data_IF_833033454369
#
_entry.id   IF_833033454369
#
_cell.length_a   1.000
_cell.length_b   1.000
_cell.length_c   1.000
_cell.angle_alpha   90.00
_cell.angle_beta   90.00
_cell.angle_gamma   90.00
#
_symmetry.space_group_name_H-M   'P 1'
#
loop_
_entity.id
_entity.type
_entity.pdbx_description
1 polymer ?
#
# COMPACT_ATOMS: atom_id res chain seq x y z
N UNK A 1 -8.97 9.40 -13.83
CA UNK A 1 -8.75 8.30 -14.51
C UNK A 1 -9.32 7.18 -13.80
N UNK A 2 -9.26 6.02 -14.58
CA UNK A 2 -9.27 4.55 -13.97
C UNK A 2 -9.21 4.33 -12.65
N UNK A 3 -8.16 4.60 -12.19
CA UNK A 3 -7.06 4.48 -11.04
C UNK A 3 -7.15 5.45 -9.65
N UNK A 4 -8.39 6.55 -10.45
CA UNK A 4 -8.66 7.11 -9.19
C UNK A 4 -10.01 6.99 -8.44
N UNK A 5 -10.65 5.32 -9.31
CA UNK A 5 -12.26 4.78 -8.97
C UNK A 5 -11.51 4.20 -7.14
N UNK A 6 -12.74 4.88 -6.87
CA UNK A 6 -12.35 4.20 -4.53
C UNK A 6 -12.78 3.13 -4.89
N UNK A 7 -11.39 2.20 -4.11
CA UNK A 7 -11.23 0.68 -4.13
C UNK A 7 -12.36 0.59 -2.89
N UNK A 8 -13.58 -0.11 -2.96
CA UNK A 8 -14.35 -0.22 -1.99
C UNK A 8 -14.07 -1.22 -0.76
N UNK A 9 -13.67 -1.67 0.35
CA UNK A 9 -12.91 -2.60 1.26
C UNK A 9 -13.94 -3.54 1.83
N UNK A 10 -15.37 -3.50 1.65
CA UNK A 10 -16.03 -3.89 2.40
C UNK A 10 -16.91 -4.93 1.71
N UNK A 11 -17.90 -5.75 2.06
CA UNK A 11 -18.32 -6.71 1.09
C UNK A 11 -20.27 -5.49 0.92
N UNK A 12 -21.07 -6.48 -0.47
CA UNK A 12 -21.56 -5.76 -0.61
C UNK A 12 -23.21 -5.42 0.48
N UNK A 13 -23.12 -6.30 1.10
CA UNK A 13 -23.86 -6.52 2.41
C UNK A 13 -23.66 -5.43 3.51
N UNK A 14 -22.57 -5.47 3.59
CA UNK A 14 -21.63 -3.98 4.64
C UNK A 14 -22.28 -2.51 4.16
N UNK A 15 -21.99 -2.61 2.58
CA UNK A 15 -22.27 -1.41 1.81
C UNK A 15 -23.66 -0.83 2.10
N UNK A 16 -24.55 -1.86 1.53
CA UNK A 16 -25.91 -1.59 1.89
C UNK A 16 -26.05 -1.58 3.20
N UNK A 17 -25.83 -1.76 5.03
CA UNK A 17 -25.53 -1.47 5.89
C UNK A 17 -25.11 0.22 6.32
N UNK A 18 -24.07 0.46 5.78
CA UNK A 18 -23.49 1.54 5.95
C UNK A 18 -24.26 3.06 5.05
N UNK A 19 -25.21 2.52 4.31
CA UNK A 19 -25.83 3.58 2.98
C UNK A 19 -24.41 3.87 1.64
N UNK A 20 -24.09 2.82 1.53
CA UNK A 20 -22.45 3.24 0.46
C UNK A 20 -22.57 2.52 -0.28
N UNK A 21 -23.80 1.54 -0.65
CA UNK A 21 -23.83 0.86 -1.80
C UNK A 21 -23.66 1.15 -2.99
N UNK A 22 -23.93 2.61 -3.68
CA UNK A 22 -22.87 3.31 -4.53
C UNK A 22 -21.43 3.47 -4.82
N UNK A 23 -20.63 3.54 -3.49
CA UNK A 23 -19.79 2.99 -3.46
C UNK A 23 -18.90 2.10 -4.08
N UNK A 24 -19.89 1.08 -3.43
CA UNK A 24 -19.83 0.08 -3.56
C UNK A 24 -19.54 -1.08 -5.32
N UNK A 25 -20.84 -0.15 -6.00
CA UNK A 25 -21.04 -1.07 -7.12
C UNK A 25 -20.24 -0.31 -8.28
N UNK A 26 -19.86 1.03 -7.90
CA UNK A 26 -18.34 1.66 -9.19
C UNK A 26 -17.81 0.88 -8.71
N UNK A 27 -17.53 0.59 -7.54
CA UNK A 27 -16.25 0.13 -7.19
C UNK A 27 -16.08 -2.02 -7.69
N UNK A 28 -16.64 -2.27 -7.53
CA UNK A 28 -17.07 -3.83 -8.00
C UNK A 28 -16.84 -3.80 -9.69
N UNK A 29 -17.47 -2.45 -10.45
CA UNK A 29 -17.67 -2.85 -11.50
C UNK A 29 -16.24 -2.38 -12.31
N UNK A 30 -15.36 -1.57 -11.50
CA UNK A 30 -13.84 -1.29 -11.56
C UNK A 30 -13.31 -2.90 -11.18
N UNK A 31 -13.60 -3.62 -10.30
CA UNK A 31 -12.59 -4.74 -10.18
C UNK A 31 -13.08 -6.05 -11.19
N UNK A 32 -14.16 -5.84 -12.14
CA UNK A 32 -14.64 -6.52 -12.86
C UNK A 32 -13.61 -5.82 -14.41
N UNK A 33 -13.87 -4.72 -14.26
CA UNK A 33 -13.35 -4.28 -15.38
C UNK A 33 -11.89 -4.28 -15.69
N UNK A 34 -11.23 -3.93 -14.46
CA UNK A 34 -9.54 -4.55 -14.62
C UNK A 34 -9.19 -6.05 -14.53
N UNK A 35 -10.13 -6.79 -14.00
CA UNK A 35 -10.13 -8.31 -14.17
C UNK A 35 -10.00 -8.73 -15.87
N UNK A 36 -10.97 -8.31 -16.18
CA UNK A 36 -11.02 -8.35 -18.16
C UNK A 36 -9.82 -7.60 -18.85
N UNK A 37 -9.32 -6.59 -18.56
CA UNK A 37 -8.38 -5.79 -18.87
C UNK A 37 -6.96 -6.93 -18.52
N UNK A 38 -7.02 -7.54 -17.77
CA UNK A 38 -5.95 -8.05 -17.36
C UNK A 38 -5.47 -9.44 -18.61
N UNK A 39 -6.67 -10.14 -18.56
CA UNK A 39 -7.23 -11.07 -19.47
C UNK A 39 -6.40 -10.95 -20.87
N UNK A 40 -7.44 -9.36 -21.28
CA UNK A 40 -6.82 -9.18 -22.74
C UNK A 40 -5.40 -8.40 -23.13
N UNK A 41 -4.63 -8.13 -21.83
CA UNK A 41 -3.53 -7.84 -21.58
C UNK A 41 -2.76 -9.47 -21.89
N UNK A 42 -3.00 -10.25 -20.91
CA UNK A 42 -2.23 -11.49 -21.23
C UNK A 42 -2.52 -12.27 -22.29
N UNK A 43 -4.01 -11.82 -23.09
CA UNK A 43 -4.07 -12.64 -24.21
C UNK A 43 -3.22 -12.13 -25.58
N UNK A 44 -2.69 -11.00 -25.69
CA UNK A 44 -2.33 -9.33 -26.42
C UNK A 44 -0.58 -9.67 -26.52
N UNK A 45 -0.15 -10.07 -24.83
CA UNK A 45 0.88 -10.17 -24.74
C UNK A 45 2.32 -11.47 -24.46
N UNK A 46 1.26 -12.79 -24.30
CA UNK A 46 1.20 -14.03 -24.29
C UNK A 46 1.87 -14.16 -25.13
N UNK A 47 2.99 -14.90 -25.63
CA UNK A 47 3.89 -15.64 -26.85
C UNK A 47 3.56 -16.88 -27.26
N UNK A 48 2.16 -17.64 -26.48
CA UNK A 48 1.51 -18.85 -26.49
C UNK A 48 2.03 -19.91 -25.81
N UNK A 49 2.88 -19.70 -25.24
CA UNK A 49 3.74 -20.84 -24.40
C UNK A 49 3.85 -20.96 -22.78
N UNK A 50 4.33 -19.34 -22.51
CA UNK A 50 4.37 -19.30 -21.08
C UNK A 50 5.09 -17.83 -20.82
N UNK A 51 5.60 -17.52 -21.70
CA UNK A 51 6.21 -16.02 -21.25
C UNK A 51 5.30 -14.92 -21.85
N UNK A 52 5.41 -14.10 -20.81
CA UNK A 52 4.69 -13.03 -21.13
C UNK A 52 5.60 -11.97 -21.02
N UNK A 53 5.57 -10.68 -22.06
CA UNK A 53 5.98 -9.70 -22.33
C UNK A 53 6.05 -8.59 -20.80
N UNK A 54 6.97 -7.73 -20.39
CA UNK A 54 6.70 -6.64 -19.46
C UNK A 54 5.66 -5.70 -19.87
N UNK A 55 5.50 -5.49 -20.76
CA UNK A 55 3.81 -4.12 -21.68
C UNK A 55 2.68 -4.31 -20.78
N UNK A 56 2.64 -5.85 -20.40
CA UNK A 56 1.44 -6.32 -19.91
C UNK A 56 1.10 -6.01 -18.65
N UNK A 57 1.73 -5.90 -17.46
CA UNK A 57 1.52 -5.43 -16.18
C UNK A 57 1.45 -3.88 -16.31
N UNK A 58 2.42 -3.31 -17.00
CA UNK A 58 2.50 -1.72 -17.63
C UNK A 58 1.34 -1.13 -17.79
N UNK A 59 0.62 -1.76 -18.69
CA UNK A 59 -0.53 -1.25 -19.02
C UNK A 59 -1.72 -1.16 -18.16
N UNK A 60 -1.81 -2.15 -17.33
CA UNK A 60 -2.98 -2.70 -16.12
C UNK A 60 -2.44 -1.67 -15.24
N UNK A 61 -1.38 -1.44 -14.72
CA UNK A 61 -0.64 -0.72 -13.74
C UNK A 61 -1.17 1.18 -14.33
N UNK A 62 -1.19 1.16 -15.22
CA UNK A 62 -0.93 2.53 -15.49
C UNK A 62 -2.62 3.02 -15.43
N UNK A 63 -3.58 2.04 -15.55
CA UNK A 63 -5.06 2.55 -15.89
C UNK A 63 -5.34 2.24 -14.96
N UNK A 64 -4.97 1.18 -13.94
CA UNK A 64 -5.94 0.49 -12.50
C UNK A 64 -4.69 1.12 -11.47
N UNK A 65 -4.09 1.49 -11.63
CA UNK A 65 -3.12 1.55 -9.97
C UNK A 65 -3.28 -0.11 -9.61
N UNK A 66 -1.96 0.19 -8.72
CA UNK A 66 -1.49 -1.25 -8.18
C UNK A 66 -2.64 -1.59 -6.69
N UNK A 67 -2.85 -0.77 -6.02
CA UNK A 67 -3.96 -1.26 -5.14
C UNK A 67 -4.85 -1.80 -5.64
N UNK A 68 -5.76 -1.28 -6.92
CA UNK A 68 -6.78 -2.17 -7.49
C UNK A 68 -6.41 -3.77 -7.93
N UNK A 69 -5.97 -3.56 -8.97
CA UNK A 69 -4.52 -4.88 -9.31
C UNK A 69 -4.14 -5.87 -8.16
N UNK A 70 -3.83 -5.14 -7.73
CA UNK A 70 -3.04 -6.18 -5.99
C UNK A 70 -4.62 -6.57 -5.92
N UNK A 71 -5.59 -5.88 -5.19
CA UNK A 71 -6.99 -6.91 -4.96
C UNK A 71 -7.51 -7.88 -5.75
N UNK A 72 -7.72 -7.22 -7.26
CA UNK A 72 -8.59 -8.24 -8.17
C UNK A 72 -7.47 -9.30 -8.35
N UNK A 73 -5.88 -9.62 -8.70
CA UNK A 73 -4.97 -11.04 -8.21
C UNK A 73 -5.14 -11.48 -6.75
N UNK A 74 -5.44 -11.39 -5.93
CA UNK A 74 -5.60 -11.29 -4.53
C UNK A 74 -6.93 -12.39 -4.57
N UNK A 75 -7.85 -11.52 -5.32
CA UNK A 75 -9.18 -12.33 -4.80
C UNK A 75 -8.96 -13.41 -6.30
N UNK A 76 -8.49 -13.13 -7.46
CA UNK A 76 -8.21 -14.61 -8.57
C UNK A 76 -7.13 -15.91 -7.63
N UNK A 77 -6.03 -15.79 -6.88
CA UNK A 77 -5.08 -16.45 -6.36
C UNK A 77 -6.39 -17.20 -4.73
N UNK A 78 -6.89 -16.74 -3.88
CA UNK A 78 -7.89 -17.30 -3.21
C UNK A 78 -9.00 -18.22 -3.70
N UNK A 79 -9.53 -17.84 -4.89
CA UNK A 79 -10.55 -18.49 -6.00
C UNK A 79 -9.75 -19.35 -6.81
N UNK A 80 -8.85 -19.83 -6.64
CA UNK A 80 -7.97 -21.27 -7.48
C UNK A 80 -7.98 -21.96 -6.49
N UNK A 81 -8.16 -22.11 -4.97
CA UNK A 81 -8.05 -22.92 -4.17
C UNK A 81 -7.12 -24.24 -4.29
N UNK A 82 -7.22 -25.27 -4.60
CA UNK A 82 -6.23 -26.01 -4.42
C UNK A 82 -5.01 -26.15 -5.76
N UNK A 83 -5.53 -25.26 -6.87
CA UNK A 83 -4.62 -24.71 -7.59
C UNK A 83 -3.95 -24.10 -7.37
N UNK A 84 -3.73 -22.96 -6.19
CA UNK A 84 -2.93 -21.93 -6.17
C UNK A 84 -1.54 -22.57 -5.55
N UNK A 85 -1.26 -23.67 -4.85
CA UNK A 85 0.36 -23.96 -4.82
C UNK A 85 1.09 -24.62 -5.79
N UNK A 86 0.08 -24.52 -7.57
CA UNK A 86 0.95 -24.57 -8.30
C UNK A 86 1.89 -23.09 -8.62
N UNK A 87 1.36 -21.90 -7.96
CA UNK A 87 2.23 -20.85 -8.44
C UNK A 87 3.66 -20.69 -7.50
N UNK A 88 4.46 -19.73 -7.81
CA UNK A 88 5.79 -19.61 -7.18
C UNK A 88 5.13 -19.13 -5.67
N UNK A 89 6.72 -19.88 -5.16
CA UNK A 89 6.12 -19.62 -3.52
C UNK A 89 6.05 -18.46 -3.48
N UNK A 90 6.93 -17.30 -4.12
CA UNK A 90 6.94 -15.83 -3.91
C UNK A 90 5.37 -15.22 -4.30
N UNK A 91 4.75 -16.00 -4.74
CA UNK A 91 3.20 -15.28 -5.12
C UNK A 91 2.56 -15.66 -4.24
N UNK A 92 2.45 -16.66 -3.71
CA UNK A 92 1.98 -17.53 -3.13
C UNK A 92 2.31 -16.57 -1.32
N UNK A 93 3.80 -16.33 -1.19
CA UNK A 93 3.61 -15.45 -0.15
C UNK A 93 3.02 -14.05 -0.14
N UNK A 94 3.38 -13.38 -1.14
CA UNK A 94 2.80 -12.35 -1.34
C UNK A 94 1.23 -12.07 -1.67
N UNK A 95 0.18 -12.62 -1.95
CA UNK A 95 -0.91 -12.96 -1.55
C UNK A 95 -1.74 -13.22 -0.16
N UNK A 96 -0.58 -14.05 1.09
CA UNK A 96 -1.12 -13.95 1.91
C UNK A 96 -0.75 -12.33 2.96
N UNK A 97 -0.50 -11.69 2.34
CA UNK A 97 -0.54 -9.99 2.90
C UNK A 97 -1.47 -9.44 2.58
N UNK A 98 -2.59 -9.84 1.44
CA UNK A 98 -3.68 -8.92 1.39
C UNK A 98 -5.00 -10.25 1.72
N UNK A 99 -5.32 -8.57 1.52
CA UNK A 99 -7.13 -9.33 2.72
C UNK A 99 -8.44 -8.71 1.85
N UNK A 100 -8.75 -9.86 0.90
CA UNK A 100 -9.98 -9.48 0.40
C UNK A 100 -11.31 -10.04 0.97
N UNK A 101 -12.41 -9.24 1.35
CA UNK A 101 -13.69 -9.35 1.94
C UNK A 101 -14.17 -10.88 1.79
N UNK A 102 -14.84 -11.48 2.14
CA UNK A 102 -15.56 -12.82 1.67
C UNK A 102 -16.78 -12.58 1.04
N UNK A 103 -17.59 -12.59 -0.43
CA UNK A 103 -18.20 -12.24 -0.52
C UNK A 103 -18.63 -12.59 -2.20
N UNK A 104 -18.77 -14.50 -2.20
CA UNK A 104 -19.03 -15.61 -2.96
C UNK A 104 -20.02 -15.03 -4.40
N UNK A 105 -21.02 -14.34 -4.06
CA UNK A 105 -21.69 -14.24 -4.89
C UNK A 105 -20.65 -12.61 -5.92
N UNK A 106 -20.44 -12.60 -5.20
CA UNK A 106 -19.43 -11.22 -6.62
C UNK A 106 -18.11 -11.47 -6.43
N UNK A 107 -17.49 -11.73 -6.05
CA UNK A 107 -16.04 -12.15 -5.87
C UNK A 107 -15.70 -12.63 -7.45
N UNK A 108 -16.60 -13.69 -7.61
CA UNK A 108 -16.67 -14.58 -8.50
C UNK A 108 -16.39 -13.77 -10.21
N UNK A 109 -17.04 -12.59 -10.19
CA UNK A 109 -16.76 -12.14 -11.61
C UNK A 109 -15.80 -11.40 -11.74
N UNK A 110 -15.11 -10.89 -10.87
CA UNK A 110 -13.72 -10.05 -11.21
C UNK A 110 -12.36 -11.31 -10.75
N UNK A 111 -12.68 -12.59 -10.94
CA UNK A 111 -11.54 -13.71 -11.07
C UNK A 111 -11.04 -13.47 -12.42
N UNK A 112 -9.73 -13.46 -12.84
CA UNK A 112 -9.06 -13.14 -13.51
C UNK A 112 -9.03 -14.88 -14.67
N UNK A 113 -9.29 -15.13 -15.90
CA UNK A 113 -9.86 -16.27 -16.33
C UNK A 113 -8.41 -16.50 -17.57
N UNK A 114 -7.51 -17.24 -17.32
CA UNK A 114 -6.45 -17.34 -17.53
C UNK A 114 -5.55 -18.74 -17.05
N UNK A 115 -4.34 -19.44 -17.98
CA UNK A 115 -3.94 -20.01 -17.76
C UNK A 115 -3.18 -19.91 -16.61
N UNK A 116 -2.84 -20.56 -15.44
CA UNK A 116 -1.60 -20.53 -14.12
C UNK A 116 -0.44 -20.05 -14.74
N UNK A 117 0.51 -20.61 -15.76
CA UNK A 117 1.45 -20.04 -16.00
C UNK A 117 1.77 -18.47 -16.29
N UNK A 118 0.61 -17.96 -17.14
CA UNK A 118 0.19 -16.40 -17.12
C UNK A 118 -0.16 -15.77 -16.33
N UNK A 119 -1.03 -16.11 -15.76
CA UNK A 119 -1.39 -15.54 -14.33
C UNK A 119 -0.41 -15.45 -13.20
N UNK A 120 0.71 -16.41 -12.59
CA UNK A 120 2.07 -16.35 -12.26
C UNK A 120 2.83 -15.69 -13.04
N UNK A 121 2.95 -15.50 -14.46
CA UNK A 121 3.97 -14.74 -14.77
C UNK A 121 3.43 -12.83 -14.91
N UNK A 122 1.93 -13.20 -14.76
CA UNK A 122 1.77 -11.40 -14.71
C UNK A 122 1.79 -10.96 -13.39
N UNK A 123 1.65 -11.74 -12.45
CA UNK A 123 2.17 -11.46 -10.49
C UNK A 123 3.43 -11.12 -10.47
N UNK A 124 4.22 -12.05 -11.16
CA UNK A 124 5.57 -11.89 -10.59
C UNK A 124 5.79 -10.48 -11.19
N UNK A 125 5.72 -9.56 -12.52
CA UNK A 125 5.70 -8.65 -12.88
C UNK A 125 5.10 -7.27 -12.36
N UNK A 126 4.06 -7.70 -11.40
CA UNK A 126 3.13 -6.50 -10.97
C UNK A 126 4.15 -6.42 -9.53
N UNK A 127 4.92 -7.42 -9.08
CA UNK A 127 5.58 -7.22 -7.99
C UNK A 127 6.72 -6.85 -8.07
N UNK A 128 7.93 -7.11 -9.41
CA UNK A 128 8.81 -6.87 -9.43
C UNK A 128 8.22 -5.22 -9.78
N UNK A 129 7.17 -4.82 -10.62
CA UNK A 129 6.76 -3.15 -10.79
C UNK A 129 7.34 -2.72 -9.37
N UNK A 130 6.17 -3.03 -8.40
CA UNK A 130 6.09 -2.95 -7.17
C UNK A 130 7.05 -2.42 -6.60
N UNK A 131 8.51 -3.38 -6.45
CA UNK A 131 9.72 -3.51 -5.85
C UNK A 131 10.39 -2.34 -6.43
N UNK A 132 10.45 -2.02 -7.37
CA UNK A 132 10.86 -0.66 -8.02
C UNK A 132 10.66 0.78 -7.57
N UNK A 133 9.18 0.18 -6.53
CA UNK A 133 9.13 1.69 -5.82
C UNK A 133 10.09 1.92 -4.66
N UNK A 134 10.48 0.91 -4.29
CA UNK A 134 11.35 1.31 -3.10
C UNK A 134 10.81 1.78 -1.62
N UNK A 135 9.27 1.18 -1.75
CA UNK A 135 8.81 1.89 -0.56
C UNK A 135 9.37 1.01 0.76
N UNK A 136 8.61 1.49 2.03
CA UNK A 136 8.90 0.96 3.31
C UNK A 136 7.37 0.16 3.52
N UNK A 137 7.86 -1.20 3.81
CA UNK A 137 6.95 -2.02 4.76
C UNK A 137 7.08 -2.20 5.50
N UNK A 138 6.60 -3.39 6.52
CA UNK A 138 6.70 -3.81 7.50
C UNK A 138 7.73 -4.61 7.96
N UNK A 139 8.42 -5.08 7.45
CA UNK A 139 9.98 -5.53 7.44
C UNK A 139 10.79 -4.42 7.54
N UNK A 140 10.77 -3.19 7.65
CA UNK A 140 11.48 -2.34 7.89
C UNK A 140 11.70 -1.54 9.10
N UNK A 141 10.35 -2.33 9.72
CA UNK A 141 10.01 -1.23 10.27
C UNK A 141 10.02 -1.93 11.84
N UNK A 142 10.46 -1.30 13.31
CA UNK A 142 10.55 -2.02 14.42
C UNK A 142 9.10 -2.95 14.73
N UNK A 143 9.29 -4.29 15.36
CA UNK A 143 8.17 -5.38 15.62
C UNK A 143 7.45 -5.15 16.75
N UNK A 144 6.18 -4.62 16.71
CA UNK A 144 5.25 -4.33 17.75
C UNK A 144 5.25 -2.81 17.90
N UNK A 145 5.88 -2.22 17.32
CA UNK A 145 5.96 -0.57 16.99
C UNK A 145 4.50 0.42 17.40
N UNK A 146 3.27 -0.37 16.80
CA UNK A 146 2.41 0.27 17.02
C UNK A 146 1.87 0.27 18.37
N UNK A 147 1.98 -1.01 18.95
CA UNK A 147 1.50 -1.15 20.50
C UNK A 147 2.40 -1.00 21.71
N UNK A 148 3.94 -0.75 21.32
CA UNK A 148 4.30 -1.06 22.50
C UNK A 148 5.47 -0.01 22.35
N UNK A 149 5.45 1.02 21.54
CA UNK A 149 6.59 1.94 21.34
C UNK A 149 5.92 3.70 21.38
N UNK A 150 6.56 4.57 22.03
CA UNK A 150 6.24 5.91 22.30
C UNK A 150 6.86 6.56 20.41
N UNK A 151 6.26 7.14 19.91
CA UNK A 151 6.61 7.63 18.40
C UNK A 151 7.29 8.83 18.28
N UNK A 152 7.13 9.70 19.77
CA UNK A 152 7.50 11.52 19.61
C UNK A 152 9.40 11.21 19.60
N UNK A 153 9.44 11.88 18.61
CA UNK A 153 11.18 11.65 18.10
C UNK A 153 11.39 10.76 17.46
N UNK A 154 10.87 10.05 17.10
CA UNK A 154 10.71 8.37 16.10
C UNK A 154 10.79 8.71 14.87
N UNK A 155 11.31 8.37 13.41
CA UNK A 155 10.76 8.55 12.39
C UNK A 155 9.90 7.52 11.80
N UNK A 156 9.11 7.67 11.40
CA UNK A 156 8.16 6.95 11.50
C UNK A 156 7.34 6.20 9.30
N UNK A 157 7.35 5.09 9.53
CA UNK A 157 7.26 4.75 8.10
C UNK A 157 5.44 5.25 7.93
N UNK A 158 4.85 5.79 7.53
CA UNK A 158 3.33 6.06 6.54
C UNK A 158 3.26 4.89 6.09
N UNK A 159 1.99 4.50 5.88
CA UNK A 159 1.48 3.25 4.66
C UNK A 159 0.97 3.38 3.91
N UNK A 160 1.55 3.07 2.81
CA UNK A 160 0.86 3.40 0.96
C UNK A 160 -0.70 3.44 1.40
N UNK A 161 -1.43 2.60 1.90
CA UNK A 161 -2.77 3.08 2.45
C UNK A 161 -3.52 4.15 2.71
N UNK A 162 -2.56 4.99 3.49
CA UNK A 162 -3.00 6.17 3.73
C UNK A 162 -2.74 7.52 2.35
N UNK A 163 -1.68 6.74 1.94
CA UNK A 163 -1.69 7.76 0.46
C UNK A 163 -2.23 7.88 -0.71
N UNK A 164 -2.43 8.71 -1.47
CA UNK A 164 -2.55 8.65 -3.09
C UNK A 164 -1.56 7.73 -3.26
N UNK A 165 -1.87 6.85 -4.60
CA UNK A 165 -0.83 5.97 -4.93
C UNK A 165 0.37 7.02 -6.24
N UNK A 166 -0.49 8.20 -6.57
CA UNK A 166 0.25 8.91 -7.75
C UNK A 166 1.70 9.92 -6.72
N UNK A 167 1.34 9.01 -4.76
CA UNK A 167 2.74 9.87 -4.17
C UNK A 167 3.41 8.71 -3.22
N UNK A 168 3.32 7.71 -4.00
CA UNK A 168 4.22 6.57 -3.99
C UNK A 168 5.21 6.76 -3.98
N UNK A 169 6.28 7.37 -3.29
CA UNK A 169 7.78 7.39 -3.05
C UNK A 169 8.59 7.29 -1.50
N UNK A 170 9.03 6.65 -1.53
CA UNK A 170 10.22 6.28 -0.04
C UNK A 170 10.61 7.76 0.36
N UNK A 171 10.21 8.66 -0.36
CA UNK A 171 10.57 10.27 0.01
C UNK A 171 8.83 11.24 0.68
N UNK A 172 7.91 10.61 0.23
CA UNK A 172 6.90 10.78 1.04
C UNK A 172 5.87 9.94 2.17
N UNK A 173 6.89 8.42 2.08
CA UNK A 173 6.94 7.83 3.54
C UNK A 173 7.70 8.10 5.02
N UNK A 174 7.85 8.95 4.66
CA UNK A 174 9.19 8.80 6.29
C UNK A 174 8.97 10.39 6.84
N UNK A 175 8.47 10.50 7.99
CA UNK A 175 7.66 11.22 8.93
C UNK A 175 8.39 11.29 10.07
N UNK A 176 8.77 12.23 10.68
CA UNK A 176 9.44 12.47 11.96
C UNK A 176 8.06 13.18 12.52
N UNK A 177 7.55 12.43 13.71
CA UNK A 177 7.12 12.50 14.84
C UNK A 177 7.63 13.46 15.71
N UNK A 178 6.74 14.40 16.01
CA UNK A 178 6.89 15.55 17.40
C UNK A 178 6.12 15.26 18.69
N UNK A 179 5.24 15.23 18.35
CA UNK A 179 4.51 15.31 19.25
C UNK A 179 3.15 14.48 19.55
N UNK A 180 1.90 14.85 20.18
CA UNK A 180 0.32 14.79 20.22
C UNK A 180 -0.30 13.28 21.23
N UNK A 181 -0.79 12.91 21.88
CA UNK A 181 -1.47 11.67 22.02
C UNK A 181 -1.23 10.61 21.19
N UNK A 182 -0.90 10.48 19.73
CA UNK A 182 -0.98 9.45 18.99
C UNK A 182 0.43 8.89 19.42
N UNK A 183 1.03 9.58 19.82
CA UNK A 183 2.42 8.74 19.66
C UNK A 183 2.36 7.93 20.98
N UNK A 184 1.81 7.86 22.43
CA UNK A 184 1.96 7.23 23.23
C UNK A 184 0.68 5.95 22.97
N UNK A 185 1.23 4.86 22.75
CA UNK A 185 0.35 3.82 22.58
C UNK A 185 -0.78 3.25 23.19
N UNK A 186 -0.91 4.04 24.70
CA UNK A 186 -1.55 3.62 25.31
C UNK A 186 -2.94 5.03 25.66
N UNK A 187 -2.76 5.62 24.71
CA UNK A 187 -3.51 7.28 24.74
C UNK A 187 -4.70 6.87 23.37
N UNK A 188 -5.95 7.53 24.49
CA UNK A 188 -7.07 7.91 23.74
C UNK A 188 -6.80 8.37 22.55
N UNK A 189 -6.32 9.58 22.69
CA UNK A 189 -5.87 10.23 21.28
C UNK A 189 -5.41 9.47 20.31
N UNK A 190 -5.97 10.09 19.17
CA UNK A 190 -4.76 9.33 17.86
C UNK A 190 -3.84 10.06 17.22
N UNK A 191 -3.86 11.46 17.67
CA UNK A 191 -3.38 12.35 16.51
C UNK A 191 -1.71 12.41 16.88
N UNK A 192 -1.31 12.90 15.84
CA UNK A 192 0.20 12.55 15.88
C UNK A 192 0.78 14.29 14.71
N UNK A 193 1.56 15.16 15.28
CA UNK A 193 1.50 15.95 14.64
C UNK A 193 3.37 15.42 14.04
N UNK A 194 3.40 15.41 12.56
CA UNK A 194 4.54 15.45 11.71
C UNK A 194 5.07 16.34 10.79
N UNK A 195 6.34 15.70 10.65
CA UNK A 195 7.08 16.87 9.08
C UNK A 195 7.72 15.31 8.93
N UNK A 196 6.87 15.96 7.33
CA UNK A 196 7.68 14.49 6.36
C UNK A 196 9.13 15.33 6.03
N UNK A 197 9.84 13.93 5.95
CA UNK A 197 11.14 14.17 5.98
C UNK A 197 11.83 14.34 4.29
N UNK A 198 11.07 14.10 3.14
CA UNK A 198 10.74 13.74 2.05
C UNK A 198 10.92 15.39 1.19
N UNK A 199 10.12 16.25 1.71
CA UNK A 199 9.85 17.98 1.28
C UNK A 199 9.53 19.03 2.51
N UNK A 200 9.48 18.38 4.03
CA UNK A 200 9.32 19.56 4.99
C UNK A 200 7.81 19.81 5.33
N UNK A 201 6.62 19.19 4.72
CA UNK A 201 5.44 19.18 5.13
C UNK A 201 5.48 19.12 6.03
N UNK A 202 4.71 19.58 7.25
CA UNK A 202 3.90 19.40 8.73
C UNK A 202 2.52 19.50 8.29
N UNK A 203 2.16 17.80 8.82
CA UNK A 203 0.93 18.05 8.55
C UNK A 203 0.09 17.05 9.78
N UNK A 204 -1.04 16.55 10.47
CA UNK A 204 -1.43 15.89 11.06
C UNK A 204 -1.59 14.62 10.65
N UNK A 205 -1.38 13.45 11.23
CA UNK A 205 -1.95 12.32 10.80
C UNK A 205 -2.09 11.76 12.31
N UNK A 206 -2.40 9.80 11.84
CA UNK A 206 -3.38 9.10 13.41
C UNK A 206 -2.40 8.27 13.56
N UNK A 207 -1.74 7.39 14.21
CA UNK A 207 -1.34 6.82 14.62
C UNK A 207 -1.65 5.22 14.52
N UNK A 208 -2.93 5.33 13.67
CA UNK A 208 -3.35 3.86 12.60
C UNK A 208 -2.71 4.13 11.29
N UNK A 209 -2.29 5.56 10.65
CA UNK A 209 -1.64 5.96 9.47
C UNK A 209 -0.40 5.41 9.14
N UNK A 210 -0.17 4.62 10.10
CA UNK A 210 1.39 4.67 10.05
C UNK A 210 1.41 2.74 9.91
N UNK A 211 2.58 2.43 9.59
CA UNK A 211 3.21 0.97 9.34
C UNK A 211 3.79 0.68 10.68
N UNK A 212 4.96 1.93 11.06
CA UNK A 212 5.41 1.65 12.22
C UNK A 212 6.68 2.54 12.34
N UNK A 213 7.75 2.39 13.44
CA UNK A 213 8.78 3.11 13.80
C UNK A 213 9.58 2.37 12.43
N UNK A 214 10.06 3.01 11.88
CA UNK A 214 11.63 2.59 10.83
C UNK A 214 13.10 2.58 11.99
N UNK A 215 13.59 0.98 11.51
CA UNK A 215 14.22 0.67 12.34
C UNK A 215 15.93 1.64 11.33
N UNK A 216 17.05 2.12 12.51
CA UNK A 216 17.88 2.78 12.32
C UNK A 216 18.80 2.43 11.07
N UNK A 217 18.94 0.99 10.75
CA UNK A 217 19.54 0.43 9.40
C UNK A 217 19.08 0.64 8.45
N UNK A 218 17.65 0.93 8.73
CA UNK A 218 16.58 1.26 7.28
C UNK A 218 16.59 2.94 6.92
N UNK A 219 17.10 3.58 7.69
CA UNK A 219 17.58 5.39 7.56
C UNK A 219 18.16 5.98 6.50
N UNK A 220 17.46 6.04 5.65
CA UNK A 220 18.53 6.53 4.10
C UNK A 220 19.28 8.16 4.54
N UNK A 221 20.36 8.02 4.28
CA UNK A 221 21.55 9.27 3.93
C UNK A 221 20.52 10.13 3.89
N UNK A 222 19.39 11.11 2.77
CA UNK A 222 19.00 12.00 2.79
C UNK A 222 18.12 11.94 3.64
N UNK A 223 17.50 11.43 4.14
CA UNK A 223 16.40 11.29 5.40
C UNK A 223 17.49 11.74 6.83
N UNK A 224 18.42 11.43 6.82
CA UNK A 224 19.24 11.43 8.28
C UNK A 224 19.80 12.90 7.88
N UNK A 225 20.45 13.12 6.74
CA UNK A 225 20.35 15.10 6.31
C UNK A 225 19.50 15.92 6.92
N UNK A 226 17.96 15.96 6.60
CA UNK A 226 17.09 16.32 7.02
C UNK A 226 17.17 16.67 8.53
N UNK A 227 16.91 15.07 9.09
CA UNK A 227 16.80 15.03 10.50
C UNK A 227 17.78 16.07 11.22
N UNK A 228 19.02 15.77 10.86
CA UNK A 228 20.13 17.15 11.46
C UNK A 228 19.74 18.51 11.33
N UNK A 229 19.10 18.71 10.05
CA UNK A 229 18.70 20.03 9.71
C UNK A 229 17.49 20.77 11.13
N UNK A 230 16.46 19.92 10.90
CA UNK A 230 15.32 19.79 11.57
C UNK A 230 15.70 20.02 12.92
N UNK A 231 17.08 19.18 13.92
CA UNK A 231 17.52 19.35 14.83
C UNK A 231 18.56 20.61 15.24
N UNK A 232 19.16 21.07 14.08
CA UNK A 232 20.08 21.84 14.20
C UNK A 232 19.07 23.59 14.23
N UNK A 233 18.22 23.33 13.50
CA UNK A 233 16.99 24.47 13.44
C UNK A 233 16.37 24.70 14.92
N UNK A 234 15.42 24.09 15.48
CA UNK A 234 15.05 24.14 16.86
C UNK A 234 16.28 24.35 17.88
N UNK A 235 17.58 23.86 17.95
CA UNK A 235 17.90 24.03 18.98
C UNK A 235 19.05 25.78 18.52
N UNK A 236 18.63 26.44 17.78
CA UNK A 236 18.52 27.90 17.20
C UNK A 236 17.11 28.77 17.99
N UNK A 237 16.22 28.31 18.37
CA UNK A 237 15.08 28.87 18.85
C UNK A 237 15.51 28.98 20.09
N UNK A 238 15.79 28.13 21.02
CA UNK A 238 15.77 28.08 22.45
C UNK A 238 16.93 28.43 22.85
N UNK A 239 17.64 29.64 21.92
CA UNK A 239 18.46 31.15 22.70
C UNK A 239 18.08 31.88 22.53
N UNK A 240 17.14 32.45 23.12
CA UNK A 240 16.32 34.16 22.98
C UNK A 240 17.15 34.29 24.67
N UNK A 241 18.09 34.93 25.09
CA UNK A 241 18.56 35.16 26.24
C UNK A 241 17.33 36.22 26.74
N UNK A 242 17.25 36.42 27.72
CA UNK A 242 16.73 37.29 28.20
C UNK A 242 17.64 37.94 29.10
N UNK A 243 17.81 39.05 28.85
CA UNK A 243 18.40 40.23 28.77
C UNK A 243 17.64 41.14 30.04
#
# INVERSE_FOLDING_TARGET
>A
MEQDIYLYPGSQSEAHRLGEAALWDASFHANVSCARDIEAVIRVYGDGRSALKPEASQMVLKRWGFKRTNFVLANTIERLGPYKEQLSAENQEWQKKAYVPPDDAHNRYFEVDTALAYLDAFISQVREAYGKLELFGPEHCEPNSYESLDYEGRVLVLSPDTLKESCWTPQNQLWLAHDGFGCSPHAVGRSIRCTCLGDGEQTRWNRTDFTGVLKEEFLPGWAREKLEEFQGQNAGMGGMEMT
#
